data_IF_060274974858
#
_entry.id   IF_060274974858
#
_cell.length_a   1.000
_cell.length_b   1.000
_cell.length_c   1.000
_cell.angle_alpha   90.00
_cell.angle_beta   90.00
_cell.angle_gamma   90.00
#
_symmetry.space_group_name_H-M   'P 1'
#
loop_
_entity.id
_entity.type
_entity.pdbx_description
1 polymer ?
#
# COMPACT_ATOMS: atom_id res chain seq x y z
N UNK A 1 25.57 -15.26 -14.64
CA UNK A 1 24.19 -14.97 -14.63
C UNK A 1 23.94 -13.63 -14.08
N UNK A 2 24.11 -12.58 -14.00
CA UNK A 2 23.53 -11.22 -13.31
C UNK A 2 22.06 -11.31 -12.92
N UNK A 3 21.60 -11.42 -11.58
CA UNK A 3 20.55 -11.45 -11.19
C UNK A 3 19.68 -9.99 -11.93
N UNK A 4 18.61 -10.27 -12.87
CA UNK A 4 18.30 -9.31 -13.27
C UNK A 4 17.20 -8.17 -12.15
N UNK A 5 17.17 -7.16 -11.88
CA UNK A 5 16.64 -6.28 -11.04
C UNK A 5 15.20 -6.16 -11.12
N UNK A 6 14.10 -6.75 -10.40
CA UNK A 6 12.70 -6.71 -11.40
C UNK A 6 12.37 -5.35 -10.35
N UNK A 7 11.80 -4.66 -11.13
CA UNK A 7 10.64 -3.12 -10.99
C UNK A 7 9.36 -3.48 -11.01
N UNK A 8 8.52 -2.69 -10.18
CA UNK A 8 7.28 -2.47 -10.41
C UNK A 8 7.01 -1.13 -9.47
N UNK A 9 5.55 -0.86 -10.88
CA UNK A 9 5.57 0.55 -10.66
C UNK A 9 4.30 1.08 -10.02
N UNK A 10 3.65 2.18 -9.48
CA UNK A 10 2.22 2.35 -9.08
C UNK A 10 2.14 3.87 -9.22
N UNK A 11 1.06 4.25 -10.02
CA UNK A 11 0.19 5.66 -9.37
C UNK A 11 -0.78 5.94 -8.50
N UNK A 12 -0.51 6.77 -7.64
CA UNK A 12 -1.69 7.01 -6.37
C UNK A 12 -1.83 8.24 -6.88
N UNK A 13 -3.63 8.47 -7.21
CA UNK A 13 -4.18 9.70 -7.46
C UNK A 13 -4.80 10.20 -6.40
N UNK A 14 -4.71 11.49 -5.46
CA UNK A 14 -5.45 11.99 -4.42
C UNK A 14 -6.94 12.26 -5.15
N UNK A 15 -7.71 12.10 -4.61
CA UNK A 15 -9.42 12.55 -5.65
C UNK A 15 -10.32 13.46 -4.17
N UNK A 16 -10.21 15.04 -3.84
CA UNK A 16 -10.83 15.32 -2.72
C UNK A 16 -12.36 15.83 -3.68
N UNK A 17 -13.26 15.49 -2.91
CA UNK A 17 -14.65 16.15 -3.12
C UNK A 17 -14.22 17.66 -3.24
N UNK A 18 -14.89 18.35 -4.48
CA UNK A 18 -14.85 19.63 -4.39
C UNK A 18 -16.65 20.27 -3.14
N UNK A 19 -16.40 20.80 -2.75
CA UNK A 19 -17.34 22.22 -2.18
C UNK A 19 -17.36 23.64 -2.12
N UNK A 20 -15.68 23.83 -1.70
CA UNK A 20 -14.97 25.01 -1.89
C UNK A 20 -13.28 25.18 -1.79
N UNK A 21 -12.85 25.61 -3.10
CA UNK A 21 -11.42 25.91 -3.73
C UNK A 21 -10.46 26.55 -2.74
N UNK A 22 -10.74 26.64 -1.56
CA UNK A 22 -10.35 27.69 -0.65
C UNK A 22 -9.51 27.42 0.62
N UNK A 23 -9.34 25.96 0.75
CA UNK A 23 -8.08 25.14 1.55
C UNK A 23 -7.47 24.68 0.93
N UNK A 24 -6.62 25.00 0.86
CA UNK A 24 -4.97 24.11 0.24
C UNK A 24 -5.15 22.97 0.89
N UNK A 25 -5.31 21.93 0.26
CA UNK A 25 -5.53 20.81 0.69
C UNK A 25 -4.17 20.17 0.59
N UNK A 26 -3.73 19.74 2.31
CA UNK A 26 -2.40 19.71 2.63
C UNK A 26 -2.09 17.91 2.64
N UNK A 27 -1.28 17.15 1.56
CA UNK A 27 -0.95 16.03 1.63
C UNK A 27 -0.12 15.27 1.92
N UNK A 28 0.18 14.85 2.99
CA UNK A 28 1.52 14.55 3.58
C UNK A 28 1.35 13.35 3.62
N UNK A 29 2.67 12.73 2.96
CA UNK A 29 2.90 11.15 2.15
C UNK A 29 4.19 10.97 2.65
N UNK A 30 4.34 9.23 3.57
CA UNK A 30 5.61 9.11 4.08
C UNK A 30 5.32 8.04 4.81
N UNK A 31 6.64 6.90 4.80
CA UNK A 31 6.32 5.88 5.97
C UNK A 31 6.25 6.81 7.67
N UNK A 32 4.83 6.66 8.03
CA UNK A 32 4.43 7.35 9.28
C UNK A 32 3.88 6.01 10.06
N UNK A 33 3.66 5.09 9.55
CA UNK A 33 3.34 3.70 10.39
C UNK A 33 4.41 3.11 11.03
N UNK A 34 4.87 3.04 12.38
CA UNK A 34 6.18 2.78 12.81
C UNK A 34 5.76 0.99 12.55
N UNK A 35 4.36 0.62 12.63
CA UNK A 35 4.33 -1.03 12.64
C UNK A 35 4.10 -1.26 11.14
N UNK A 36 4.54 -0.97 10.49
CA UNK A 36 4.21 -0.53 8.85
C UNK A 36 5.36 -0.16 8.06
N UNK A 37 6.74 -0.20 8.51
CA UNK A 37 7.52 0.60 7.88
C UNK A 37 7.94 -0.08 6.32
N UNK A 38 7.66 -0.57 5.71
CA UNK A 38 7.35 -1.10 4.36
C UNK A 38 5.31 -0.50 3.74
N UNK A 39 5.24 0.94 4.64
CA UNK A 39 3.97 1.40 4.11
C UNK A 39 4.10 2.62 3.47
N UNK A 40 3.41 2.94 2.83
CA UNK A 40 2.62 4.03 2.31
C UNK A 40 1.67 5.10 3.15
N UNK A 41 1.80 5.90 4.13
CA UNK A 41 0.71 6.78 4.61
C UNK A 41 0.57 8.01 3.87
N UNK A 42 -0.80 8.45 3.54
CA UNK A 42 -1.45 9.78 2.62
C UNK A 42 -2.17 10.16 3.98
N UNK A 43 -1.45 11.24 4.02
CA UNK A 43 -2.55 11.82 5.39
C UNK A 43 -3.42 13.44 4.59
N UNK A 44 -4.54 13.19 3.76
CA UNK A 44 -4.86 14.21 3.75
C UNK A 44 -5.98 15.42 5.06
N UNK A 45 -5.09 16.48 4.94
CA UNK A 45 -5.54 17.09 5.83
C UNK A 45 -6.60 18.18 5.17
N UNK A 46 -7.87 18.52 5.76
CA UNK A 46 -8.99 18.51 5.25
C UNK A 46 -9.48 20.02 5.82
N UNK A 47 -8.51 21.03 6.62
CA UNK A 47 -9.43 22.23 6.89
C UNK A 47 -9.66 22.40 8.49
N UNK A 48 -10.89 22.35 8.36
CA UNK A 48 -11.35 22.28 10.02
C UNK A 48 -11.91 20.92 10.11
N UNK A 49 -12.11 19.87 9.27
CA UNK A 49 -11.85 18.28 9.93
C UNK A 49 -10.94 17.40 10.27
N UNK A 50 -11.29 16.55 11.05
CA UNK A 50 -10.24 15.49 11.09
C UNK A 50 -9.70 15.04 9.53
N UNK A 51 -8.24 15.38 9.91
CA UNK A 51 -7.35 14.65 9.04
C UNK A 51 -7.57 13.17 8.72
N UNK A 52 -8.08 12.83 7.36
CA UNK A 52 -8.01 11.36 6.99
C UNK A 52 -7.19 10.78 6.29
N UNK A 53 -6.59 9.46 6.69
CA UNK A 53 -4.93 8.95 6.52
C UNK A 53 -6.02 7.31 6.06
N UNK A 54 -4.84 7.10 4.68
CA UNK A 54 -5.24 5.79 3.94
C UNK A 54 -3.59 5.59 4.44
N UNK A 55 -3.46 4.09 4.25
CA UNK A 55 -1.95 2.80 4.34
C UNK A 55 -2.58 2.19 3.36
N UNK A 56 -0.82 2.16 2.47
CA UNK A 56 -0.87 1.08 2.01
C UNK A 56 0.59 0.47 2.31
N UNK A 57 0.49 -1.10 2.50
CA UNK A 57 1.65 -1.62 2.62
C UNK A 57 2.35 -2.85 1.89
N UNK A 58 3.58 -3.25 1.21
CA UNK A 58 4.03 -4.02 0.53
C UNK A 58 4.39 -5.16 1.49
N UNK A 59 3.29 -6.30 1.06
CA UNK A 59 3.83 -7.40 1.20
C UNK A 59 4.77 -8.26 0.49
N UNK A 60 5.25 -8.99 1.56
CA UNK A 60 6.28 -10.03 0.31
C UNK A 60 6.32 -11.63 1.16
N UNK A 61 6.68 -12.19 0.06
CA UNK A 61 5.88 -13.34 0.50
C UNK A 61 7.02 -14.48 -0.69
N UNK A 62 6.81 -15.84 -0.73
CA UNK A 62 7.38 -16.99 -1.33
C UNK A 62 6.16 -17.85 -1.16
N UNK A 63 5.83 -19.12 -2.51
CA UNK A 63 5.34 -20.15 -2.33
C UNK A 63 5.88 -20.94 -0.59
N UNK A 64 5.22 -21.47 -0.25
CA UNK A 64 5.42 -23.13 0.92
C UNK A 64 6.50 -21.95 1.84
N UNK A 65 6.84 -20.76 2.02
CA UNK A 65 7.43 -19.93 2.96
C UNK A 65 6.61 -18.76 3.61
N UNK A 66 6.93 -17.86 4.78
CA UNK A 66 6.15 -17.27 5.51
C UNK A 66 5.91 -16.10 5.20
N UNK A 67 4.79 -15.75 5.00
CA UNK A 67 4.27 -14.11 4.89
C UNK A 67 4.88 -12.74 5.71
N UNK A 68 5.86 -12.01 4.94
CA UNK A 68 5.99 -11.41 5.60
C UNK A 68 5.46 -9.55 5.77
N UNK A 69 4.91 -9.34 6.95
CA UNK A 69 3.75 -8.32 6.54
C UNK A 69 4.04 -7.33 6.95
N UNK A 70 5.25 -7.21 8.07
CA UNK A 70 6.03 -6.01 7.63
C UNK A 70 7.78 -6.31 8.39
N UNK A 71 8.83 -5.91 8.03
CA UNK A 71 10.42 -6.18 8.28
C UNK A 71 10.66 -5.83 9.59
N UNK A 72 10.99 -6.59 10.57
CA UNK A 72 11.17 -5.79 11.79
C UNK A 72 12.83 -4.68 11.66
N UNK A 73 12.81 -3.71 12.72
CA UNK A 73 13.27 -2.62 12.13
C UNK A 73 14.83 -3.20 12.11
N UNK A 74 15.44 -4.02 13.05
CA UNK A 74 17.37 -4.53 12.54
C UNK A 74 17.46 -4.58 10.79
N UNK A 75 16.20 -5.22 10.11
CA UNK A 75 16.11 -5.58 8.92
C UNK A 75 16.37 -4.16 8.02
N UNK A 76 15.73 -2.75 8.65
CA UNK A 76 15.54 -1.77 7.78
C UNK A 76 16.88 -1.12 7.33
N UNK A 77 17.59 -1.03 6.56
CA UNK A 77 18.47 -0.49 6.45
C UNK A 77 18.78 1.11 6.02
N UNK A 78 17.82 1.32 5.31
CA UNK A 78 17.32 2.59 5.20
C UNK A 78 16.07 3.67 4.97
N UNK A 79 15.86 4.16 6.13
CA UNK A 79 14.69 5.37 5.94
C UNK A 79 14.75 6.71 5.51
N UNK A 80 15.02 6.56 4.40
CA UNK A 80 15.57 7.57 3.63
C UNK A 80 14.74 8.94 4.16
N UNK A 81 15.13 10.13 3.14
CA UNK A 81 14.48 11.46 3.41
C UNK A 81 13.49 11.24 3.13
N UNK A 82 12.17 12.13 3.91
CA UNK A 82 10.41 12.56 3.28
C UNK A 82 10.90 13.11 2.47
N UNK A 83 10.16 12.87 1.02
CA UNK A 83 10.27 13.89 0.17
C UNK A 83 9.74 15.54 0.28
N UNK A 84 10.18 16.13 0.75
CA UNK A 84 9.91 17.21 0.46
C UNK A 84 8.76 17.53 -0.47
N UNK A 85 7.57 18.70 0.12
CA UNK A 85 6.07 19.15 -0.88
C UNK A 85 7.22 19.54 -2.46
N UNK A 86 7.14 18.80 -3.26
CA UNK A 86 6.48 19.30 -4.55
C UNK A 86 7.42 20.43 -5.39
N UNK A 87 9.13 21.15 -4.37
CA UNK A 87 9.53 21.89 -5.17
C UNK A 87 10.38 21.33 -6.41
N UNK A 88 10.94 22.66 -7.14
CA UNK A 88 11.53 22.26 -8.51
C UNK A 88 12.94 21.45 -8.18
N UNK A 89 13.29 21.07 -7.19
CA UNK A 89 14.17 20.24 -6.98
C UNK A 89 13.26 18.18 -6.21
N UNK A 90 12.48 17.66 -7.15
CA UNK A 90 11.84 16.97 -6.98
C UNK A 90 12.89 15.85 -6.04
N UNK A 91 12.75 15.71 -4.37
CA UNK A 91 13.27 15.00 -3.95
C UNK A 91 12.02 13.63 -3.57
N UNK A 92 13.07 12.22 -3.78
CA UNK A 92 11.89 11.38 -3.42
C UNK A 92 12.74 10.70 -2.38
N UNK A 93 11.48 9.75 -1.60
CA UNK A 93 11.85 9.22 -0.29
C UNK A 93 11.42 7.60 -0.92
N UNK A 94 12.91 6.95 0.23
CA UNK A 94 12.69 5.65 0.04
C UNK A 94 13.28 5.10 1.45
N UNK A 95 12.62 3.56 1.38
CA UNK A 95 12.72 2.31 2.32
C UNK A 95 13.56 1.66 2.14
N UNK A 96 14.84 0.94 2.69
CA UNK A 96 15.36 -0.31 2.24
C UNK A 96 15.18 -1.44 3.43
N UNK A 97 14.89 -2.50 2.88
CA UNK A 97 14.98 -3.29 4.11
C UNK A 97 15.57 -4.46 3.30
N UNK A 98 15.78 -5.29 4.08
CA UNK A 98 16.68 -6.79 3.86
C UNK A 98 15.31 -7.74 3.60
N UNK A 99 14.97 -9.04 2.80
CA UNK A 99 14.22 -9.43 2.03
C UNK A 99 14.25 -10.71 3.53
N UNK A 100 12.85 -11.41 3.80
CA UNK A 100 13.41 -12.28 4.61
C UNK A 100 14.13 -13.86 3.97
N UNK A 101 13.85 -13.55 2.66
CA UNK A 101 14.35 -14.76 2.34
C UNK A 101 15.87 -14.64 1.72
N UNK A 102 16.30 -13.94 1.17
CA UNK A 102 18.11 -13.78 0.94
C UNK A 102 17.72 -12.34 1.51
N UNK A 103 19.07 -12.32 2.32
CA UNK A 103 19.82 -11.31 2.45
C UNK A 103 20.37 -9.80 1.75
N UNK A 104 19.23 -9.67 0.86
CA UNK A 104 19.04 -8.20 -0.42
C UNK A 104 18.23 -7.34 -0.10
N UNK A 105 18.44 -6.28 -0.67
CA UNK A 105 17.44 -5.66 -0.07
C UNK A 105 16.20 -5.68 -1.05
N UNK A 106 14.99 -5.16 -0.68
CA UNK A 106 13.85 -4.49 -1.04
C UNK A 106 14.00 -3.37 -1.25
N UNK A 107 13.50 -2.43 -1.84
CA UNK A 107 13.27 -1.37 -2.13
C UNK A 107 11.89 -0.13 -2.31
N UNK A 108 11.52 -0.11 -1.65
CA UNK A 108 10.97 0.99 -1.64
C UNK A 108 10.86 2.47 -2.22
N UNK A 109 10.30 3.15 -3.19
CA UNK A 109 10.59 4.60 -3.03
C UNK A 109 9.37 4.98 -4.02
N UNK A 110 9.21 6.67 -3.41
CA UNK A 110 8.55 7.03 -4.11
C UNK A 110 8.76 8.60 -4.15
N UNK A 111 7.73 9.51 -4.81
CA UNK A 111 8.08 10.74 -5.41
C UNK A 111 6.74 11.53 -5.02
N UNK A 112 6.71 12.38 -4.89
CA UNK A 112 5.20 13.65 -5.13
C UNK A 112 4.78 14.95 -6.23
N UNK A 113 3.77 13.91 -7.33
CA UNK A 113 4.32 15.34 -8.64
C UNK A 113 2.95 15.55 -8.31
N UNK A 114 3.30 17.18 -7.87
CA UNK A 114 2.34 18.48 -7.67
C UNK A 114 1.35 18.51 -6.53
N UNK A 115 0.29 18.43 -6.30
CA UNK A 115 -0.10 18.72 -5.42
C UNK A 115 -1.15 17.40 -4.86
N UNK A 116 -1.55 16.37 -5.66
CA UNK A 116 -2.65 15.41 -5.26
C UNK A 116 -1.81 13.84 -6.12
N UNK A 117 -1.03 13.78 -6.93
CA UNK A 117 -0.14 12.93 -7.43
C UNK A 117 0.88 12.57 -6.93
N UNK A 118 0.88 11.24 -6.30
CA UNK A 118 1.98 9.93 -6.13
C UNK A 118 2.46 9.13 -6.98
N UNK A 119 4.16 8.83 -7.60
CA UNK A 119 4.84 7.98 -8.35
C UNK A 119 5.21 7.17 -7.15
N UNK A 120 4.96 5.44 -7.15
CA UNK A 120 6.01 4.80 -6.68
C UNK A 120 6.42 3.71 -7.02
N UNK A 121 7.75 3.28 -6.88
CA UNK A 121 8.32 1.80 -7.13
C UNK A 121 8.47 1.12 -6.03
N UNK A 122 8.32 -0.22 -6.22
CA UNK A 122 9.14 -1.06 -5.52
C UNK A 122 10.17 -1.94 -6.68
N UNK A 123 11.18 -2.40 -5.83
CA UNK A 123 12.52 -2.97 -6.82
C UNK A 123 13.32 -3.76 -6.14
N UNK A 124 13.51 -5.25 -6.36
CA UNK A 124 13.98 -6.08 -5.40
C UNK A 124 15.34 -6.66 -7.09
N UNK A 125 16.29 -7.05 -6.08
CA UNK A 125 17.55 -8.27 -6.73
C UNK A 125 16.49 -9.69 -6.42
N UNK A 126 16.01 -9.54 -5.56
CA UNK A 126 15.41 -11.43 -4.96
C UNK A 126 14.16 -11.85 -5.47
N UNK A 127 14.16 -13.00 -6.27
CA UNK A 127 12.83 -13.84 -6.61
C UNK A 127 11.50 -13.92 -5.50
N UNK A 128 11.04 -12.64 -4.88
CA UNK A 128 9.91 -12.57 -4.55
C UNK A 128 8.63 -12.15 -5.25
N UNK A 129 7.26 -13.00 -4.79
CA UNK A 129 5.78 -12.08 -5.00
C UNK A 129 5.89 -10.93 -4.06
N UNK A 130 4.92 -10.16 -4.78
CA UNK A 130 4.49 -8.85 -4.00
C UNK A 130 3.19 -9.12 -3.47
N UNK A 131 2.78 -8.37 -2.71
CA UNK A 131 1.04 -7.95 -2.52
C UNK A 131 0.98 -6.61 -2.37
N UNK A 132 0.24 -5.49 -2.79
CA UNK A 132 0.11 -4.72 -2.39
C UNK A 132 -1.86 -4.21 -1.18
N UNK A 133 -1.43 -4.24 0.19
CA UNK A 133 -2.08 -4.18 1.08
C UNK A 133 -2.54 -2.94 1.54
N UNK A 134 -4.07 -2.15 0.93
CA UNK A 134 -4.56 -1.28 1.76
C UNK A 134 -5.33 -1.50 3.09
N UNK A 135 -5.08 -0.38 4.20
CA UNK A 135 -5.23 -0.77 5.60
C UNK A 135 -5.72 0.52 5.83
N UNK A 136 -6.30 0.80 7.53
CA UNK A 136 -6.40 1.92 8.46
C UNK A 136 -4.93 1.74 9.19
N UNK A 137 -4.16 3.29 9.00
CA UNK A 137 -2.64 3.50 9.65
C UNK A 137 -3.67 3.69 11.02
N UNK A 138 -2.63 3.82 12.38
CA UNK A 138 -2.28 4.29 13.73
C UNK A 138 -3.43 3.64 14.72
N UNK A 139 -3.78 2.29 14.24
CA UNK A 139 -4.36 1.57 15.14
C UNK A 139 -6.32 1.91 15.34
N UNK A 140 -6.68 3.47 15.11
CA UNK A 140 -8.06 3.11 15.57
C UNK A 140 -8.15 5.36 14.79
N UNK A 141 -8.79 5.56 13.76
CA UNK A 141 -9.53 7.21 14.03
C UNK A 141 -10.53 7.17 13.46
N UNK A 142 -11.27 8.71 13.48
CA UNK A 142 -12.38 8.74 12.97
C UNK A 142 -13.18 8.61 12.22
N UNK A 143 -14.06 8.15 11.51
CA UNK A 143 -14.87 7.81 10.03
C UNK A 143 -14.94 6.30 9.70
N UNK A 144 -15.49 5.82 9.18
CA UNK A 144 -15.41 4.65 8.64
C UNK A 144 -14.63 4.55 7.00
N UNK A 145 -13.34 3.87 7.19
CA UNK A 145 -12.87 3.44 5.58
C UNK A 145 -13.31 2.14 4.92
N UNK A 146 -13.27 2.40 3.76
CA UNK A 146 -13.92 1.50 2.45
C UNK A 146 -12.69 1.54 1.55
N UNK A 147 -12.20 0.08 1.05
CA UNK A 147 -11.08 -0.22 0.13
C UNK A 147 -11.77 -1.35 -0.63
N UNK A 148 -11.73 -1.03 -1.75
CA UNK A 148 -12.13 -1.80 -3.10
C UNK A 148 -10.94 -2.55 -4.19
N UNK A 149 -10.65 -3.44 -4.90
CA UNK A 149 -10.46 -3.67 -6.19
C UNK A 149 -11.03 -3.50 -6.71
N UNK A 150 -10.97 -2.44 -8.00
CA UNK A 150 -11.74 -1.97 -8.77
C UNK A 150 -12.03 -3.18 -10.01
N UNK A 151 -11.00 -3.72 -10.24
CA UNK A 151 -10.29 -4.58 -11.46
C UNK A 151 -8.64 -4.93 -10.82
N UNK A 152 -8.06 -5.45 -12.02
CA UNK A 152 -7.03 -6.20 -11.39
C UNK A 152 -5.58 -5.17 -11.66
N UNK A 153 -5.96 -3.78 -11.65
CA UNK A 153 -4.98 -3.23 -11.80
C UNK A 153 -5.33 -2.08 -10.51
N UNK A 154 -6.37 -1.69 -10.14
CA UNK A 154 -7.15 -0.47 -9.72
C UNK A 154 -7.51 -1.07 -8.32
N UNK A 155 -6.60 -0.34 -7.05
CA UNK A 155 -7.48 -0.26 -5.79
C UNK A 155 -8.08 1.06 -5.78
N UNK A 156 -9.09 1.26 -4.76
CA UNK A 156 -9.70 2.48 -4.28
C UNK A 156 -9.58 2.39 -3.10
N UNK A 157 -9.75 3.02 -2.21
CA UNK A 157 -10.26 3.78 -0.72
C UNK A 157 -10.87 5.19 -0.97
N UNK A 158 -11.93 4.84 -0.02
CA UNK A 158 -12.98 5.90 -0.08
C UNK A 158 -12.80 6.14 1.60
N UNK A 159 -13.26 7.45 2.15
CA UNK A 159 -13.95 7.60 3.89
C UNK A 159 -15.38 7.57 3.31
N UNK A 160 -15.74 7.12 4.02
CA UNK A 160 -17.37 6.85 4.17
C UNK A 160 -17.40 8.44 5.70
N UNK A 161 -18.92 8.95 5.12
CA UNK A 161 -18.94 9.78 5.96
C UNK A 161 -20.15 9.58 6.98
N UNK A 162 -19.87 9.90 8.32
CA UNK A 162 -21.10 9.99 9.04
C UNK A 162 -22.70 10.26 8.77
N UNK A 163 -23.56 9.54 9.37
CA UNK A 163 -25.00 10.08 8.51
C UNK A 163 -25.37 11.67 9.38
N UNK A 164 -24.67 12.26 9.94
CA UNK A 164 -24.93 13.53 10.77
C UNK A 164 -24.09 14.45 10.52
N UNK A 165 -22.99 14.44 9.19
CA UNK A 165 -21.91 15.39 8.98
C UNK A 165 -21.36 15.44 7.54
N UNK A 166 -21.68 16.54 6.93
CA UNK A 166 -20.82 16.84 5.30
C UNK A 166 -19.87 16.42 5.54
N UNK A 167 -19.18 15.56 5.81
CA UNK A 167 -17.38 15.58 5.87
C UNK A 167 -16.72 15.62 4.43
N UNK A 168 -15.95 16.65 3.60
CA UNK A 168 -15.58 16.71 2.53
C UNK A 168 -14.89 15.14 2.71
N UNK A 169 -15.14 14.02 1.79
CA UNK A 169 -15.27 12.89 0.89
C UNK A 169 -13.33 12.58 0.49
N UNK A 170 -12.46 12.09 1.71
CA UNK A 170 -11.24 11.98 0.83
C UNK A 170 -11.17 10.70 0.42
N UNK A 171 -10.91 10.34 -1.30
CA UNK A 171 -10.87 9.06 -1.81
C UNK A 171 -9.46 8.97 -2.49
N UNK A 172 -9.03 7.88 -3.07
CA UNK A 172 -7.88 7.70 -3.39
C UNK A 172 -7.59 6.71 -4.86
N UNK A 173 -7.31 6.90 -5.55
CA UNK A 173 -7.13 5.54 -6.67
C UNK A 173 -5.58 5.43 -7.04
N UNK A 174 -5.33 3.88 -6.59
CA UNK A 174 -4.04 3.37 -6.64
C UNK A 174 -4.15 2.58 -8.29
N UNK A 175 -3.20 2.78 -9.10
CA UNK A 175 -2.89 2.24 -10.58
C UNK A 175 -1.81 1.72 -10.07
N UNK A 176 -1.12 0.20 -10.62
CA UNK A 176 0.08 -0.62 -10.96
C UNK A 176 0.09 -0.31 -12.69
N UNK A 177 1.29 -0.43 -12.70
CA UNK A 177 1.85 -0.98 -14.26
C UNK A 177 1.47 -2.54 -14.59
N UNK A 178 0.90 -3.32 -14.07
CA UNK A 178 0.94 -4.41 -14.22
C UNK A 178 -0.03 -4.87 -13.42
N UNK A 179 -1.09 -5.96 -14.27
CA UNK A 179 -2.19 -7.09 -13.17
C UNK A 179 -1.82 -7.76 -12.13
N UNK A 180 -2.73 -7.43 -11.17
CA UNK A 180 -1.97 -8.02 -10.08
C UNK A 180 -2.82 -9.78 -10.14
N UNK A 181 -2.04 -10.75 -9.42
CA UNK A 181 -3.08 -11.89 -10.37
C UNK A 181 -3.76 -11.92 -8.18
N UNK A 182 -4.85 -11.93 -8.24
CA UNK A 182 -5.75 -11.97 -6.77
C UNK A 182 -6.47 -10.62 -6.29
N UNK A 183 -6.18 -9.82 -7.07
CA UNK A 183 -6.85 -8.78 -6.73
C UNK A 183 -8.57 -9.00 -6.40
N UNK A 184 -8.26 -8.38 -5.57
CA UNK A 184 -10.02 -8.60 -4.41
C UNK A 184 -10.16 -8.04 -3.14
N UNK A 185 -11.40 -7.35 -2.63
CA UNK A 185 -11.82 -7.50 -1.55
C UNK A 185 -11.76 -8.42 -0.45
N UNK A 186 -11.15 -8.25 0.72
CA UNK A 186 -11.10 -8.56 1.96
C UNK A 186 -11.76 -8.05 2.88
N UNK A 187 -12.74 -8.57 3.88
CA UNK A 187 -12.99 -8.68 5.02
C UNK A 187 -12.61 -7.98 6.48
N UNK A 188 -11.31 -8.87 6.38
CA UNK A 188 -10.42 -8.56 6.79
C UNK A 188 -8.69 -8.82 6.40
N UNK A 189 -7.65 -8.77 7.08
CA UNK A 189 -6.40 -8.70 6.87
C UNK A 189 -5.70 -10.00 6.83
N UNK A 190 -6.51 -10.98 7.72
CA UNK A 190 -5.98 -12.15 8.04
C UNK A 190 -6.99 -13.32 6.81
N UNK A 191 -7.65 -13.37 6.34
CA UNK A 191 -8.76 -13.56 5.44
C UNK A 191 -7.32 -13.37 4.18
N UNK A 192 -7.01 -12.00 3.58
CA UNK A 192 -6.24 -11.75 2.60
C UNK A 192 -5.12 -12.59 2.72
N UNK A 193 -4.60 -12.54 3.65
CA UNK A 193 -3.06 -13.22 4.52
C UNK A 193 -3.35 -14.94 3.92
N UNK A 194 -4.13 -15.23 4.43
CA UNK A 194 -4.54 -16.87 4.68
C UNK A 194 -5.07 -17.56 3.20
N UNK A 195 -5.19 -16.18 2.33
CA UNK A 195 -4.75 -16.71 0.66
C UNK A 195 -4.14 -16.08 -0.04
N UNK A 196 -3.19 -15.36 0.55
CA UNK A 196 -1.98 -14.86 -0.13
C UNK A 196 -1.21 -16.43 -0.03
N UNK A 197 -1.57 -16.70 1.11
CA UNK A 197 -0.46 -18.03 1.73
C UNK A 197 -1.49 -19.63 0.54
N UNK A 198 -2.54 -19.82 0.59
CA UNK A 198 -2.77 -20.52 -0.76
C UNK A 198 -2.80 -20.10 -1.82
N UNK A 199 -2.62 -18.97 -2.18
CA UNK A 199 -2.61 -18.73 -3.62
C UNK A 199 -0.83 -18.89 -3.80
N UNK A 200 0.23 -19.05 -2.92
CA UNK A 200 1.50 -19.90 -3.15
C UNK A 200 0.84 -21.19 -3.13
N UNK A 201 -0.58 -21.62 -3.65
CA UNK A 201 -0.94 -22.70 -3.87
C UNK A 201 -2.30 -22.85 -4.50
N UNK A 202 -2.89 -21.45 -5.52
CA UNK A 202 -4.49 -20.95 -5.84
C UNK A 202 -5.05 -22.14 -6.52
N UNK A 203 -5.73 -22.91 -5.97
CA UNK A 203 -6.86 -23.58 -6.37
C UNK A 203 -8.14 -23.77 -5.56
N UNK A 204 -9.36 -23.43 -5.46
CA UNK A 204 -10.29 -23.87 -4.11
C UNK A 204 -10.08 -25.49 -4.22
N UNK A 205 -10.68 -25.68 -2.64
CA UNK A 205 -11.31 -26.60 -2.22
C UNK A 205 -12.53 -26.69 -2.80
N UNK A 206 -12.57 -27.64 -3.99
CA UNK A 206 -13.40 -28.46 -4.40
C UNK A 206 -13.33 -29.84 -4.83
N UNK A 207 -13.20 -30.58 -4.13
CA UNK A 207 -13.22 -32.03 -4.48
C UNK A 207 -11.66 -32.54 -4.33
N UNK A 208 -11.10 -33.05 -3.73
CA UNK A 208 -10.53 -34.21 -3.12
C UNK A 208 -10.58 -34.74 -1.29
N UNK A 209 -11.78 -35.06 -1.12
CA UNK A 209 -12.09 -36.16 -0.22
C UNK A 209 -12.61 -37.31 -0.76
N UNK A 210 -11.68 -38.38 -1.52
CA UNK A 210 -11.42 -39.95 -0.78
C UNK A 210 -10.30 -40.55 -0.92
N UNK A 211 -9.51 -40.24 -0.13
CA UNK A 211 -8.36 -41.42 0.44
C UNK A 211 -9.12 -42.78 0.81
N UNK A 212 -8.77 -43.81 1.16
CA UNK A 212 -7.61 -44.80 0.02
C UNK A 212 -8.22 -46.13 0.42
N UNK A 213 -7.90 -46.71 -0.57
CA UNK A 213 -7.77 -48.74 -0.72
C UNK A 213 -6.35 -48.82 -1.57
#
# INVERSE_FOLDING_TARGET
MHPLCRKTWFVILLLCAPLVVNAQDRLLVGAYDPAHVNGLVMIAENGANAPTAFGLRILVYRPEAKLEITPPLERVRLLGPVAPDGGPSASYARVHWDSPFEQRPLTLQWTRIGSRLIVGQISTRVAVNLALETYRPFGQSSGTLNFRAADDETLLGEQLSKPRTPMRLARFVLRTDRKAGGAASYADAAKQHALMLQAGHARSEAEDKTHPY
#
